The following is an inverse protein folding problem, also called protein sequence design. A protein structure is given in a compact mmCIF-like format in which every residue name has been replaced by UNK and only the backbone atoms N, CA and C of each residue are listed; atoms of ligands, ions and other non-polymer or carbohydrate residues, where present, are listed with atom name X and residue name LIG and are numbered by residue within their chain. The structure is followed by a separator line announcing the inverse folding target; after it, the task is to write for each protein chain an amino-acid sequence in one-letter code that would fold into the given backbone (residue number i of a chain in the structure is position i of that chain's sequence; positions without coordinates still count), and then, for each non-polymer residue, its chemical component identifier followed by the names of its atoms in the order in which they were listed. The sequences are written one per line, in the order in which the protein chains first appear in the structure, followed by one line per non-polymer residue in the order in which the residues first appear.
data_IF_440027069932
#
_entry.id   IF_440027069932
#
_cell.length_a   1.000
_cell.length_b   1.000
_cell.length_c   1.000
_cell.angle_alpha   90.00
_cell.angle_beta   90.00
_cell.angle_gamma   90.00
#
_symmetry.space_group_name_H-M   'P 1'
#
loop_
_entity.id
_entity.type
_entity.pdbx_description
1 polymer ?
#
# COMPACT_ATOMS: atom_id res chain seq x y z
N UNK A 1 24.11 3.18 19.49
CA UNK A 1 23.35 3.66 18.79
C UNK A 1 24.10 3.72 16.99
N UNK A 2 23.54 3.22 15.89
CA UNK A 2 24.16 2.80 15.18
C UNK A 2 24.60 4.10 13.85
N UNK A 3 25.89 3.82 13.59
CA UNK A 3 26.48 5.17 12.78
C UNK A 3 25.01 5.57 11.39
N UNK A 4 25.08 6.48 10.92
CA UNK A 4 24.51 6.71 9.96
C UNK A 4 25.10 5.62 8.49
N UNK A 5 26.35 5.73 8.58
CA UNK A 5 26.72 4.88 7.21
C UNK A 5 26.49 3.41 7.45
N UNK A 6 26.34 2.66 8.75
CA UNK A 6 25.62 1.43 9.38
C UNK A 6 24.19 1.30 8.48
N UNK A 7 23.82 2.34 8.87
CA UNK A 7 21.94 2.27 8.58
C UNK A 7 21.83 2.08 6.91
N UNK A 8 22.87 3.34 6.02
CA UNK A 8 23.22 3.18 4.76
C UNK A 8 23.64 1.97 4.25
N UNK A 9 24.54 1.36 5.20
CA UNK A 9 25.15 -0.12 4.71
C UNK A 9 24.03 -1.39 4.69
N UNK A 10 23.52 -1.03 5.70
CA UNK A 10 22.17 -2.38 6.11
C UNK A 10 21.27 -2.00 4.99
N UNK A 11 20.71 -0.80 4.92
CA UNK A 11 19.59 -0.44 3.61
C UNK A 11 20.24 -1.03 2.39
N UNK A 12 21.16 -1.00 1.71
CA UNK A 12 22.05 -1.47 0.56
C UNK A 12 22.20 -3.44 0.54
N UNK A 13 22.47 -3.64 1.43
CA UNK A 13 22.71 -5.25 2.00
C UNK A 13 20.78 -5.62 1.32
N UNK A 14 19.93 -4.89 2.42
CA UNK A 14 18.59 -5.26 1.80
C UNK A 14 17.83 -5.22 0.78
N UNK A 15 17.93 -3.94 0.34
CA UNK A 15 17.72 -3.77 -1.38
C UNK A 15 18.48 -5.13 -2.21
N UNK A 16 19.46 -5.25 -1.95
CA UNK A 16 19.93 -6.60 -2.52
C UNK A 16 19.11 -7.93 -2.35
N UNK A 17 19.13 -8.00 -1.26
CA UNK A 17 18.28 -9.54 -1.07
C UNK A 17 17.22 -9.06 -1.43
N UNK A 18 16.68 -8.26 -1.60
CA UNK A 18 15.06 -8.10 -2.03
C UNK A 18 15.51 -8.26 -3.30
N UNK A 19 16.14 -7.57 -4.20
CA UNK A 19 16.29 -7.51 -5.71
C UNK A 19 16.27 -8.88 -6.12
N UNK A 20 17.25 -9.79 -5.76
CA UNK A 20 17.11 -11.09 -5.92
C UNK A 20 16.06 -12.31 -5.45
N UNK A 21 15.11 -11.82 -4.16
CA UNK A 21 13.91 -12.41 -4.36
C UNK A 21 12.74 -12.21 -4.75
N UNK A 22 12.83 -10.82 -5.39
CA UNK A 22 12.27 -10.25 -6.27
C UNK A 22 12.17 -11.12 -8.31
N UNK A 23 13.60 -11.08 -8.23
CA UNK A 23 14.08 -12.03 -9.44
C UNK A 23 13.54 -13.33 -9.45
N UNK A 24 13.88 -14.11 -8.37
CA UNK A 24 13.68 -15.67 -8.09
C UNK A 24 12.19 -16.09 -8.22
N UNK A 25 11.01 -14.79 -7.84
CA UNK A 25 10.12 -14.68 -7.82
C UNK A 25 9.16 -14.88 -9.41
N UNK A 26 9.66 -13.92 -9.81
CA UNK A 26 9.29 -13.29 -11.25
C UNK A 26 9.65 -14.70 -12.09
N UNK A 27 10.75 -15.42 -12.40
CA UNK A 27 11.26 -16.35 -12.66
C UNK A 27 10.06 -17.79 -12.60
N UNK A 28 9.71 -17.33 -11.31
CA UNK A 28 8.80 -18.85 -10.76
C UNK A 28 7.38 -18.68 -11.17
N UNK A 29 7.27 -17.27 -10.91
CA UNK A 29 5.55 -17.08 -11.86
C UNK A 29 5.75 -17.08 -13.46
N UNK A 30 6.50 -16.57 -13.68
CA UNK A 30 6.70 -16.79 -15.25
C UNK A 30 6.50 -18.30 -15.87
N UNK A 31 7.45 -19.03 -15.22
CA UNK A 31 7.29 -20.74 -15.52
C UNK A 31 5.81 -21.37 -14.99
N UNK A 32 5.27 -20.62 -13.96
CA UNK A 32 4.10 -21.22 -13.68
C UNK A 32 2.84 -20.49 -14.57
N UNK A 33 2.90 -19.53 -15.11
CA UNK A 33 1.94 -18.72 -15.78
C UNK A 33 2.11 -19.84 -17.54
N UNK A 34 3.60 -19.89 -17.89
CA UNK A 34 4.03 -21.01 -19.19
C UNK A 34 3.27 -22.21 -19.13
N UNK A 35 3.41 -23.34 -18.12
CA UNK A 35 2.71 -24.41 -17.62
C UNK A 35 1.17 -24.46 -17.19
N UNK A 36 0.92 -23.61 -16.43
CA UNK A 36 -0.93 -23.80 -15.70
C UNK A 36 -1.66 -22.85 -16.40
N UNK A 37 -0.91 -21.44 -17.35
CA UNK A 37 -1.90 -20.72 -17.96
C UNK A 37 -2.34 -19.39 -16.71
N UNK A 38 -2.75 -18.15 -17.62
CA UNK A 38 -3.13 -17.24 -16.20
C UNK A 38 -4.32 -17.43 -14.98
N UNK A 39 -4.99 -18.09 -16.02
CA UNK A 39 -6.22 -18.31 -14.76
C UNK A 39 -5.81 -19.04 -13.73
N UNK A 40 -5.17 -20.07 -12.86
CA UNK A 40 -5.28 -20.46 -11.36
C UNK A 40 -3.93 -19.42 -10.89
N UNK A 41 -3.22 -18.67 -11.28
CA UNK A 41 -2.55 -17.68 -10.06
C UNK A 41 -2.00 -16.73 -10.12
N UNK A 42 -2.83 -15.69 -10.75
CA UNK A 42 -2.81 -14.71 -11.60
C UNK A 42 -2.82 -13.64 -10.07
N UNK A 43 -3.88 -13.21 -9.34
CA UNK A 43 -3.81 -12.38 -8.35
C UNK A 43 -3.06 -11.96 -7.54
N UNK A 44 -2.80 -13.34 -6.69
CA UNK A 44 -1.96 -13.73 -5.75
C UNK A 44 -0.17 -13.33 -6.05
N UNK A 45 -0.01 -13.89 -7.35
CA UNK A 45 1.20 -13.59 -8.02
C UNK A 45 2.03 -12.55 -8.07
N UNK A 46 0.90 -11.74 -8.37
CA UNK A 46 0.99 -10.05 -8.94
C UNK A 46 0.56 -9.09 -7.12
N UNK A 47 0.19 -9.60 -6.87
CA UNK A 47 0.17 -8.94 -5.33
C UNK A 47 0.90 -9.24 -4.67
N UNK A 48 1.87 -10.24 -4.32
CA UNK A 48 3.41 -10.45 -4.35
C UNK A 48 4.41 -10.02 -5.07
N UNK A 49 4.20 -9.84 -6.55
CA UNK A 49 5.39 -9.22 -6.73
C UNK A 49 5.19 -7.25 -6.70
N UNK A 50 3.71 -6.93 -6.29
CA UNK A 50 3.61 -5.36 -6.44
C UNK A 50 4.19 -5.03 -5.24
N UNK A 51 3.94 -5.83 -4.04
CA UNK A 51 4.55 -5.49 -3.04
C UNK A 51 5.89 -5.55 -2.59
N UNK A 52 6.72 -6.41 -3.21
CA UNK A 52 8.32 -6.51 -3.13
C UNK A 52 8.69 -5.45 -4.14
N UNK A 53 7.83 -4.92 -4.78
CA UNK A 53 8.65 -3.80 -5.83
C UNK A 53 8.62 -2.49 -5.33
N UNK A 54 7.22 -2.38 -4.33
CA UNK A 54 6.95 -1.08 -3.71
C UNK A 54 8.16 -1.13 -2.74
N UNK A 55 8.05 -2.32 -2.03
CA UNK A 55 9.44 -2.17 -0.91
C UNK A 55 10.84 -1.86 -1.43
N UNK A 56 11.16 -2.56 -2.43
CA UNK A 56 12.48 -2.13 -3.08
C UNK A 56 12.48 -0.62 -3.67
N UNK A 57 11.55 -0.24 -4.47
CA UNK A 57 11.34 1.45 -4.69
C UNK A 57 11.49 1.92 -3.63
N UNK A 58 10.70 2.07 -2.33
CA UNK A 58 11.02 2.79 -0.76
C UNK A 58 12.45 2.76 -0.33
N UNK A 59 12.92 1.42 -0.29
CA UNK A 59 14.30 1.43 0.05
C UNK A 59 15.57 2.34 -1.00
N UNK A 60 15.13 2.35 -2.34
CA UNK A 60 15.70 3.13 -3.68
C UNK A 60 15.72 4.67 -3.10
N UNK A 61 14.35 5.31 -2.59
CA UNK A 61 14.30 6.53 -2.51
C UNK A 61 15.16 6.94 -1.24
N UNK A 62 14.85 5.82 0.10
CA UNK A 62 15.52 6.04 1.40
C UNK A 62 17.16 6.28 0.88
N UNK A 63 17.75 5.29 -0.07
CA UNK A 63 19.25 5.87 -0.51
C UNK A 63 19.40 6.64 -0.81
N UNK A 64 18.59 7.30 -2.14
CA UNK A 64 18.72 8.44 -2.45
C UNK A 64 18.50 9.76 -1.73
N UNK A 65 17.82 9.71 -0.65
CA UNK A 65 17.82 10.78 0.29
C UNK A 65 18.76 10.29 1.26
N UNK A 66 19.39 9.54 1.53
CA UNK A 66 20.58 9.71 2.28
C UNK A 66 21.87 9.71 1.65
N UNK A 67 22.11 9.59 -0.23
CA UNK A 67 23.07 9.92 -0.41
C UNK A 67 23.29 11.69 -1.00
N UNK A 68 21.55 12.09 -1.09
CA UNK A 68 21.63 13.95 -1.08
C UNK A 68 21.99 14.42 0.02
N UNK A 69 22.55 15.59 0.40
CA UNK A 69 23.07 15.93 1.50
C UNK A 69 21.54 16.54 2.19
N UNK A 70 21.14 16.01 3.11
CA UNK A 70 19.90 16.13 3.81
C UNK A 70 19.79 17.77 4.21
N UNK A 71 19.77 18.51 3.59
CA UNK A 71 19.29 19.92 3.81
C UNK A 71 17.98 20.38 4.90
N UNK A 72 18.36 21.00 6.19
CA UNK A 72 17.25 21.53 6.70
C UNK A 72 15.97 21.85 5.80
N UNK A 73 16.17 22.96 4.59
CA UNK A 73 15.45 23.08 3.55
C UNK A 73 14.64 21.86 3.26
N UNK A 74 15.17 20.49 2.26
CA UNK A 74 14.96 19.56 1.93
C UNK A 74 13.79 18.69 2.90
N UNK A 75 14.18 18.71 4.55
CA UNK A 75 13.59 18.05 5.66
C UNK A 75 12.25 18.51 5.80
N UNK A 76 12.51 20.30 5.67
CA UNK A 76 11.20 21.07 5.48
C UNK A 76 10.27 20.42 4.80
N UNK A 77 10.36 20.30 3.74
CA UNK A 77 9.39 20.44 2.46
C UNK A 77 9.22 18.89 2.50
N UNK A 78 9.80 17.74 2.78
CA UNK A 78 9.20 16.59 3.08
C UNK A 78 8.23 17.09 4.79
N UNK A 79 8.66 17.19 5.64
CA UNK A 79 7.82 17.54 6.38
C UNK A 79 6.36 18.05 5.78
N UNK A 80 5.94 19.36 5.48
CA UNK A 80 5.20 20.08 4.91
C UNK A 80 4.48 19.02 4.00
N UNK A 81 4.70 18.70 3.20
CA UNK A 81 4.08 17.54 1.73
C UNK A 81 3.50 16.01 3.09
N UNK A 82 4.21 15.97 4.30
CA UNK A 82 3.39 15.32 4.73
C UNK A 82 2.55 15.51 5.75
N UNK A 83 2.14 16.92 5.96
CA UNK A 83 1.22 17.11 6.91
C UNK A 83 -0.16 17.75 6.14
N UNK A 84 0.04 17.53 4.40
CA UNK A 84 -0.63 18.15 3.63
C UNK A 84 -1.84 17.02 3.30
N UNK A 85 -0.68 15.73 3.09
CA UNK A 85 -1.28 14.30 2.99
C UNK A 85 -1.94 13.74 3.71
N UNK A 86 -1.54 14.18 5.67
CA UNK A 86 -2.46 13.92 6.29
C UNK A 86 -3.67 14.41 6.45
N UNK A 87 -3.72 15.95 6.37
CA UNK A 87 -4.79 16.63 6.09
C UNK A 87 -6.40 16.22 4.97
N UNK A 88 -5.28 15.75 4.25
CA UNK A 88 -6.28 15.36 3.07
C UNK A 88 -7.03 13.62 3.26
N UNK A 89 -5.76 12.66 3.77
CA UNK A 89 -6.63 11.76 4.28
C UNK A 89 -7.59 11.68 5.40
N UNK A 90 -7.37 13.18 6.60
CA UNK A 90 -9.03 13.08 7.15
C UNK A 90 -9.86 13.56 6.80
N UNK A 91 -9.86 14.63 5.63
CA UNK A 91 -10.81 15.05 4.72
C UNK A 91 -11.33 13.54 3.97
N UNK A 92 -11.05 12.59 3.06
CA UNK A 92 -11.07 11.43 3.14
C UNK A 92 -12.14 10.54 3.67
N UNK A 93 -11.32 10.19 4.80
CA UNK A 93 -11.98 9.35 5.81
C UNK A 93 -13.20 10.12 6.42
N UNK A 94 -13.66 11.12 6.86
CA UNK A 94 -14.69 12.13 7.28
C UNK A 94 -15.77 11.76 5.88
N UNK A 95 -15.25 11.68 5.00
CA UNK A 95 -16.35 11.74 3.59
C UNK A 95 -17.09 10.45 3.49
N UNK A 96 -15.70 9.17 4.26
CA UNK A 96 -16.34 7.95 4.00
C UNK A 96 -16.88 7.34 5.46
N UNK A 97 -16.33 8.10 6.53
CA UNK A 97 -17.54 8.10 7.14
C UNK A 97 -19.32 8.54 7.37
N UNK A 98 -19.12 9.22 6.38
CA UNK A 98 -20.69 10.15 6.13
C UNK A 98 -21.17 8.95 5.14
N UNK A 99 -20.40 8.81 4.18
CA UNK A 99 -21.47 7.70 3.26
C UNK A 99 -22.07 6.48 4.02
N UNK A 100 -20.99 5.54 5.26
CA UNK A 100 -21.21 5.01 5.47
C UNK A 100 -22.47 5.38 6.60
N UNK A 101 -22.10 6.27 7.25
CA UNK A 101 -23.48 6.25 7.83
C UNK A 101 -25.08 6.38 7.21
N UNK A 102 -24.99 7.16 6.05
CA UNK A 102 -26.49 7.61 4.96
C UNK A 102 -26.78 6.06 4.82
N UNK A 103 -25.72 5.36 4.20
CA UNK A 103 -26.08 3.97 3.95
C UNK A 103 -26.60 3.40 4.73
N UNK A 104 -26.53 3.06 5.95
CA UNK A 104 -26.81 2.38 7.44
C UNK A 104 -28.08 3.25 7.45
N UNK A 105 -28.30 4.29 7.62
CA UNK A 105 -29.60 4.92 7.72
C UNK A 105 -30.60 4.62 6.56
N UNK A 106 -30.41 4.34 5.68
CA UNK A 106 -30.88 3.96 4.27
C UNK A 106 -31.37 2.54 4.32
N UNK A 107 -30.22 1.68 4.90
CA UNK A 107 -30.92 0.61 5.12
C UNK A 107 -31.80 0.28 6.41
N UNK A 108 -31.67 0.99 6.87
CA UNK A 108 -32.74 1.01 7.90
C UNK A 108 -34.46 1.56 7.78
N UNK A 109 -33.74 2.34 7.05
CA UNK A 109 -35.68 2.61 6.14
C UNK A 109 -36.15 1.32 5.27
N UNK A 110 -35.13 1.01 4.77
CA UNK A 110 -35.59 -0.29 3.84
C UNK A 110 -36.27 -1.12 4.56
N UNK A 111 -35.37 -1.42 5.78
CA UNK A 111 -35.73 -2.85 6.80
C UNK A 111 -37.24 -2.27 7.41
N UNK A 112 -37.33 -1.46 7.44
CA UNK A 112 -38.84 -1.05 8.63
C UNK A 112 -39.86 -0.80 7.36
N UNK A 113 -39.79 -0.09 6.01
CA UNK A 113 -40.45 -0.42 5.09
C UNK A 113 -41.02 -2.22 4.74
N UNK A 114 -39.86 -2.56 4.61
CA UNK A 114 -40.00 -4.06 4.54
C UNK A 114 -40.44 -4.61 5.46
N UNK A 115 -40.67 -4.55 6.66
CA UNK A 115 -41.49 -5.23 7.88
C UNK A 115 -42.90 -4.59 7.69
N UNK A 116 -43.14 -3.55 7.79
CA UNK A 116 -44.57 -3.05 7.46
C UNK A 116 -45.07 -3.91 6.10
N UNK A 117 -44.88 -3.54 5.12
CA UNK A 117 -45.23 -5.01 3.52
C UNK A 117 -44.95 -6.50 3.82
N UNK A 118 -44.54 -6.59 4.97
CA UNK A 118 -45.00 -8.38 5.19
C UNK A 118 -43.64 -8.71 4.50
N UNK A 119 -42.80 -8.56 3.95
CA UNK A 119 -41.64 -8.86 3.15
C UNK A 119 -40.31 -9.33 4.34
N UNK A 120 -39.83 -10.56 4.17
CA UNK A 120 -39.21 -11.10 5.21
C UNK A 120 -37.64 -11.05 4.64
N UNK A 121 -37.05 -9.80 5.07
CA UNK A 121 -35.82 -9.38 4.71
C UNK A 121 -34.49 -10.29 5.64
N UNK A 122 -33.61 -10.57 4.78
CA UNK A 122 -32.24 -11.55 5.29
C UNK A 122 -31.13 -10.28 5.51
#
# INVERSE_FOLDING_TARGET
MKTHGEIVSALVQEKECLEKEFAAMREFHLAAWKEYGSELCSGEMHDKEQKLAEKITNIRKFLEMAGEEVTEESFQVTADHLKENRARYEETKRCAEKHIEMHTAAVGVVKELALIAGIKVR
#
